data_IF_021049080175
#
_entry.id   IF_021049080175
#
_cell.length_a   1.000
_cell.length_b   1.000
_cell.length_c   1.000
_cell.angle_alpha   90.00
_cell.angle_beta   90.00
_cell.angle_gamma   90.00
#
_symmetry.space_group_name_H-M   'P 1'
#
loop_
_entity.id
_entity.type
_entity.pdbx_description
1 polymer ?
#
# COMPACT_ATOMS: atom_id res chain seq x y z
N UNK A 1 -67.22 -16.47 -24.37
CA UNK A 1 -66.92 -15.09 -25.74
C UNK A 1 -65.98 -14.53 -24.66
N UNK A 2 -64.50 -14.58 -24.39
CA UNK A 2 -63.21 -14.65 -24.95
C UNK A 2 -62.84 -13.72 -25.67
N UNK A 3 -61.95 -12.66 -25.82
CA UNK A 3 -60.42 -12.67 -26.70
C UNK A 3 -59.71 -12.30 -25.59
N UNK A 4 -58.39 -13.01 -25.86
CA UNK A 4 -57.70 -12.15 -25.30
C UNK A 4 -57.04 -11.64 -26.27
N UNK A 5 -55.79 -10.94 -26.00
CA UNK A 5 -54.94 -9.96 -26.33
C UNK A 5 -53.61 -10.04 -25.75
N UNK A 6 -52.54 -10.86 -26.24
CA UNK A 6 -51.05 -10.93 -25.22
C UNK A 6 -50.52 -9.94 -26.31
N UNK A 7 -49.78 -9.11 -25.37
CA UNK A 7 -49.16 -8.23 -26.15
C UNK A 7 -47.33 -8.91 -25.79
N UNK A 8 -46.72 -8.68 -26.92
CA UNK A 8 -45.02 -9.12 -26.50
C UNK A 8 -44.65 -8.72 -26.34
N UNK A 9 -43.64 -9.89 -25.05
CA UNK A 9 -42.85 -8.47 -24.45
C UNK A 9 -41.17 -8.72 -25.24
N UNK A 10 -41.03 -7.18 -25.40
CA UNK A 10 -39.61 -6.95 -25.90
C UNK A 10 -38.86 -7.66 -25.16
N UNK A 11 -37.86 -8.37 -25.37
CA UNK A 11 -36.46 -9.01 -24.98
C UNK A 11 -35.56 -7.89 -24.75
N UNK A 12 -35.50 -7.11 -23.99
CA UNK A 12 -34.06 -6.55 -23.93
C UNK A 12 -32.90 -7.20 -23.95
N UNK A 13 -32.17 -6.97 -24.81
CA UNK A 13 -30.56 -7.24 -24.79
C UNK A 13 -30.03 -6.68 -23.94
N UNK A 14 -29.69 -7.30 -22.50
CA UNK A 14 -28.76 -7.00 -21.76
C UNK A 14 -27.56 -7.48 -22.33
N UNK A 15 -26.33 -6.87 -22.40
CA UNK A 15 -24.91 -7.00 -22.98
C UNK A 15 -24.50 -7.25 -21.34
N UNK A 16 -24.12 -9.13 -21.24
CA UNK A 16 -23.57 -9.32 -19.92
C UNK A 16 -21.96 -8.57 -20.66
N UNK A 17 -21.62 -7.87 -19.62
CA UNK A 17 -20.07 -7.79 -19.91
C UNK A 17 -19.48 -8.91 -19.44
N UNK A 18 -18.68 -9.68 -20.17
CA UNK A 18 -18.09 -10.84 -20.14
C UNK A 18 -16.64 -10.37 -19.21
N UNK A 19 -17.14 -11.13 -17.75
CA UNK A 19 -16.17 -10.77 -16.48
C UNK A 19 -15.12 -11.72 -16.86
N UNK A 20 -14.13 -11.52 -16.21
CA UNK A 20 -12.69 -11.56 -16.04
C UNK A 20 -12.56 -13.44 -16.55
N UNK A 21 -13.54 -14.38 -15.73
CA UNK A 21 -13.98 -15.54 -15.47
C UNK A 21 -14.42 -15.63 -16.85
N UNK A 22 -15.26 -15.55 -17.64
CA UNK A 22 -15.47 -15.68 -19.15
C UNK A 22 -14.26 -16.32 -19.67
N UNK A 23 -13.34 -14.79 -19.74
CA UNK A 23 -12.58 -15.27 -20.37
C UNK A 23 -11.44 -15.88 -20.15
N UNK A 24 -11.47 -16.10 -18.97
CA UNK A 24 -10.36 -17.46 -19.30
C UNK A 24 -10.84 -19.11 -18.95
N UNK A 25 -12.09 -19.10 -19.17
CA UNK A 25 -12.80 -20.09 -19.42
C UNK A 25 -12.62 -20.62 -21.18
N UNK A 26 -12.54 -19.75 -21.78
CA UNK A 26 -12.53 -19.95 -23.28
C UNK A 26 -10.68 -20.37 -23.79
N UNK A 27 -9.83 -20.07 -22.63
CA UNK A 27 -8.82 -20.72 -22.71
C UNK A 27 -8.21 -22.23 -22.54
N UNK A 28 -9.13 -22.70 -22.17
CA UNK A 28 -9.24 -23.77 -20.89
C UNK A 28 -10.07 -25.46 -21.50
N UNK A 29 -10.76 -24.99 -22.99
CA UNK A 29 -11.39 -25.80 -24.07
C UNK A 29 -10.06 -26.75 -24.82
N UNK A 30 -8.89 -27.03 -24.77
CA UNK A 30 -8.22 -27.08 -26.06
C UNK A 30 -7.69 -28.11 -25.43
N UNK A 31 -7.23 -28.81 -24.14
CA UNK A 31 -6.29 -29.46 -23.67
C UNK A 31 -6.97 -30.76 -23.04
N UNK A 32 -6.94 -31.76 -22.98
CA UNK A 32 -7.18 -33.57 -21.71
C UNK A 32 -6.54 -33.28 -20.64
N UNK A 33 -7.37 -33.85 -19.58
CA UNK A 33 -6.84 -33.65 -18.45
C UNK A 33 -5.87 -34.21 -17.56
N UNK A 34 -4.65 -33.56 -17.92
CA UNK A 34 -3.38 -33.12 -17.00
C UNK A 34 -4.06 -32.15 -15.75
N UNK A 35 -3.36 -32.44 -14.63
CA UNK A 35 -3.52 -31.41 -13.52
C UNK A 35 -2.75 -30.20 -14.16
N UNK A 36 -3.06 -29.06 -14.16
CA UNK A 36 -2.34 -27.88 -14.74
C UNK A 36 -1.96 -27.76 -13.51
N UNK A 37 -0.63 -27.18 -13.74
CA UNK A 37 0.65 -26.67 -12.52
C UNK A 37 0.86 -25.19 -12.69
N UNK A 38 0.79 -24.57 -11.32
CA UNK A 38 0.65 -23.28 -10.80
C UNK A 38 1.85 -22.63 -12.31
N UNK A 39 2.93 -23.08 -12.79
CA UNK A 39 3.78 -22.73 -13.63
C UNK A 39 3.24 -22.44 -15.53
N UNK A 40 2.24 -23.69 -15.05
CA UNK A 40 1.27 -23.80 -16.82
C UNK A 40 0.45 -22.35 -16.37
N UNK A 41 -0.05 -21.86 -15.38
CA UNK A 41 -1.26 -20.77 -15.27
C UNK A 41 -0.39 -19.37 -15.59
N UNK A 42 0.71 -19.63 -14.63
CA UNK A 42 1.53 -18.06 -14.75
C UNK A 42 1.52 -17.88 -15.91
N UNK A 43 2.51 -19.14 -16.76
CA UNK A 43 2.83 -18.70 -18.39
C UNK A 43 1.88 -18.23 -19.21
N UNK A 44 0.29 -18.95 -18.71
CA UNK A 44 -0.99 -18.67 -19.51
C UNK A 44 -1.29 -16.76 -19.59
N UNK A 45 -0.95 -16.68 -18.00
CA UNK A 45 -1.38 -15.48 -17.82
C UNK A 45 -0.31 -14.31 -18.47
N UNK A 46 1.28 -14.83 -18.57
CA UNK A 46 2.48 -13.96 -19.24
C UNK A 46 1.70 -13.89 -21.01
N UNK A 47 1.10 -15.12 -21.38
CA UNK A 47 0.93 -15.24 -22.99
C UNK A 47 -0.54 -14.70 -23.08
N UNK A 48 -1.36 -13.94 -21.96
CA UNK A 48 -2.56 -12.74 -22.21
C UNK A 48 -2.74 -11.57 -22.17
N UNK A 49 -1.40 -11.12 -21.24
CA UNK A 49 -1.09 -10.24 -21.35
C UNK A 49 -0.26 -9.64 -22.50
N UNK A 50 0.99 -10.39 -23.05
CA UNK A 50 1.93 -10.13 -24.29
C UNK A 50 0.62 -10.10 -25.61
N UNK A 51 -0.34 -10.69 -25.41
CA UNK A 51 -1.59 -10.87 -26.82
C UNK A 51 -2.48 -9.54 -25.66
N UNK A 52 -2.31 -8.91 -24.96
CA UNK A 52 -3.00 -7.46 -24.94
C UNK A 52 -4.08 -7.87 -24.25
N UNK A 53 -4.88 -9.04 -24.12
CA UNK A 53 -6.39 -9.82 -22.88
C UNK A 53 -6.44 -9.26 -21.76
N UNK A 54 -5.14 -9.36 -21.48
CA UNK A 54 -5.06 -9.11 -19.63
C UNK A 54 -3.54 -7.45 -19.74
N UNK A 55 -4.48 -7.08 -18.99
CA UNK A 55 -3.55 -5.67 -18.56
C UNK A 55 -2.70 -6.11 -17.50
N UNK A 56 -1.27 -4.84 -17.41
CA UNK A 56 -0.10 -5.44 -16.49
C UNK A 56 -0.65 -5.70 -15.38
N UNK A 57 -1.45 -4.87 -14.44
CA UNK A 57 -1.91 -5.04 -13.05
C UNK A 57 -3.05 -6.11 -13.12
N UNK A 58 -3.62 -6.38 -14.52
CA UNK A 58 -3.75 -7.88 -14.07
C UNK A 58 -3.49 -9.04 -13.43
N UNK A 59 -2.76 -9.45 -14.78
CA UNK A 59 -1.61 -9.69 -14.62
C UNK A 59 -0.47 -10.48 -13.58
N UNK A 60 -0.10 -8.79 -12.54
CA UNK A 60 0.29 -9.22 -11.66
C UNK A 60 -0.28 -9.66 -10.77
N UNK A 61 -1.70 -8.93 -10.74
CA UNK A 61 -2.18 -9.08 -9.56
C UNK A 61 -2.29 -11.02 -9.46
N UNK A 62 -2.45 -11.35 -10.42
CA UNK A 62 -2.82 -12.79 -10.79
C UNK A 62 -1.49 -13.66 -10.74
N UNK A 63 -0.14 -13.46 -10.49
CA UNK A 63 0.97 -13.51 -10.63
C UNK A 63 1.34 -13.29 -9.05
N UNK A 64 0.90 -12.16 -8.07
CA UNK A 64 1.05 -12.14 -6.49
C UNK A 64 0.05 -12.67 -6.10
N UNK A 65 -1.01 -13.26 -6.15
CA UNK A 65 -2.03 -14.64 -5.75
C UNK A 65 -1.13 -15.73 -5.83
N UNK A 66 -0.13 -16.27 -6.57
CA UNK A 66 -0.03 -17.50 -6.36
C UNK A 66 1.58 -17.41 -5.32
N UNK A 67 2.22 -16.10 -5.26
CA UNK A 67 3.40 -16.25 -4.64
C UNK A 67 2.67 -15.85 -2.49
N UNK A 68 1.24 -15.08 -2.80
CA UNK A 68 0.50 -14.80 -1.14
C UNK A 68 0.25 -16.21 -0.38
N UNK A 69 0.19 -17.29 -1.04
CA UNK A 69 0.35 -18.71 -0.42
C UNK A 69 1.20 -19.01 0.57
N UNK A 70 2.77 -19.04 -0.44
CA UNK A 70 3.89 -18.96 0.35
C UNK A 70 4.26 -18.00 1.17
N UNK A 71 4.05 -16.48 1.33
CA UNK A 71 4.83 -15.59 2.04
C UNK A 71 4.81 -15.60 3.82
N UNK A 72 5.67 -15.45 4.65
CA UNK A 72 5.43 -15.56 6.04
C UNK A 72 5.19 -14.00 6.53
N UNK A 73 4.50 -14.07 7.44
CA UNK A 73 4.11 -12.96 8.05
C UNK A 73 5.26 -12.00 8.24
N UNK A 74 6.42 -12.37 8.81
CA UNK A 74 7.49 -11.25 8.76
C UNK A 74 8.11 -10.72 7.50
N UNK A 75 7.76 -11.46 6.54
CA UNK A 75 8.16 -10.66 5.35
C UNK A 75 7.59 -9.35 4.87
N UNK A 76 6.33 -8.95 5.81
CA UNK A 76 4.70 -8.67 5.38
C UNK A 76 4.55 -7.56 6.42
N UNK A 77 5.18 -7.62 7.71
CA UNK A 77 4.95 -6.91 8.74
C UNK A 77 5.79 -5.32 9.00
N UNK A 78 5.24 -4.86 9.47
CA UNK A 78 5.65 -3.37 9.96
C UNK A 78 6.60 -3.86 11.19
N UNK A 79 7.84 -3.60 11.27
CA UNK A 79 9.10 -3.94 12.08
C UNK A 79 8.61 -3.05 13.21
N UNK A 80 9.59 -3.72 14.04
CA UNK A 80 9.08 -2.77 15.85
C UNK A 80 9.37 -1.59 15.50
N UNK A 81 10.78 -1.47 14.55
CA UNK A 81 11.68 0.06 14.83
C UNK A 81 10.35 0.92 14.03
N UNK A 82 9.77 0.94 13.56
CA UNK A 82 8.79 1.71 12.66
C UNK A 82 7.37 1.81 13.18
N UNK A 83 7.06 0.94 14.54
CA UNK A 83 5.72 1.02 14.95
C UNK A 83 5.61 1.82 16.05
N UNK A 84 4.67 2.70 15.52
CA UNK A 84 3.83 3.66 16.38
C UNK A 84 3.31 3.44 17.51
N UNK A 85 3.77 3.43 19.04
CA UNK A 85 2.94 2.67 19.75
C UNK A 85 3.03 3.95 21.34
N UNK A 86 2.15 3.16 22.27
CA UNK A 86 1.82 4.35 23.26
C UNK A 86 1.88 3.66 24.66
N UNK A 87 2.53 4.33 25.37
CA UNK A 87 2.99 3.62 26.98
C UNK A 87 1.33 3.93 27.99
N UNK A 88 1.21 2.85 28.59
CA UNK A 88 -0.02 2.75 29.53
C UNK A 88 -0.15 3.98 30.46
N UNK A 89 0.90 4.74 30.92
CA UNK A 89 1.28 6.25 31.66
C UNK A 89 1.19 7.07 30.37
N UNK A 90 0.77 7.17 29.21
CA UNK A 90 1.11 8.16 28.59
C UNK A 90 -0.41 9.15 28.47
N UNK A 91 -1.03 10.38 28.49
CA UNK A 91 -2.07 11.05 29.06
C UNK A 91 -2.63 10.86 27.56
N UNK A 92 -4.21 10.77 27.96
CA UNK A 92 -4.89 10.77 26.64
C UNK A 92 -5.45 11.52 25.80
N UNK A 93 -4.46 12.87 26.36
CA UNK A 93 -4.64 14.86 25.31
C UNK A 93 -3.00 14.16 24.59
N UNK A 94 -2.10 13.89 24.94
CA UNK A 94 -1.05 13.75 24.28
C UNK A 94 -0.87 12.40 22.89
N UNK A 95 -1.84 11.22 23.37
CA UNK A 95 -1.70 10.00 22.73
C UNK A 95 -2.86 10.62 21.79
N UNK A 96 -3.74 11.59 21.53
CA UNK A 96 -5.10 11.43 20.31
C UNK A 96 -4.25 12.94 19.99
N UNK A 97 -3.79 13.67 20.40
CA UNK A 97 -2.28 15.10 19.39
C UNK A 97 -1.55 13.98 18.82
N UNK A 98 -0.98 13.46 19.11
CA UNK A 98 -0.11 12.39 18.52
C UNK A 98 -0.76 11.40 17.08
N UNK A 99 -1.44 10.90 17.64
CA UNK A 99 -2.31 10.40 16.78
C UNK A 99 -3.23 10.86 15.71
N UNK A 100 -3.48 12.09 15.52
CA UNK A 100 -4.03 13.04 14.63
C UNK A 100 -2.53 13.77 14.08
N UNK A 101 -1.54 13.87 14.08
CA UNK A 101 -0.03 14.02 13.49
C UNK A 101 0.32 12.89 12.62
N UNK A 102 -0.21 11.67 12.87
CA UNK A 102 0.31 10.00 12.24
C UNK A 102 -0.50 9.87 11.22
N UNK A 103 -2.03 10.32 11.75
CA UNK A 103 -2.86 9.15 10.88
C UNK A 103 -2.78 8.14 10.64
N UNK A 104 -2.47 7.05 12.03
CA UNK A 104 -2.83 6.23 11.82
C UNK A 104 -4.03 5.45 12.58
N UNK A 105 -4.86 4.69 11.93
CA UNK A 105 -6.06 4.14 12.78
C UNK A 105 -6.07 3.31 14.25
N UNK A 106 -4.77 2.58 14.58
CA UNK A 106 -4.92 1.54 15.38
C UNK A 106 -3.43 1.94 15.86
N UNK A 107 -3.16 1.68 17.20
CA UNK A 107 -1.95 1.45 17.85
C UNK A 107 -1.77 0.93 19.12
N UNK A 108 -0.57 0.02 19.06
CA UNK A 108 -0.08 -0.89 19.89
C UNK A 108 -0.05 0.13 21.07
N UNK A 109 -0.56 -0.73 22.35
CA UNK A 109 -0.63 0.05 24.03
C UNK A 109 0.40 -1.23 24.81
N UNK A 110 1.56 -0.56 24.73
CA UNK A 110 2.72 -0.63 25.99
C UNK A 110 2.33 -1.08 27.62
N UNK A 111 3.07 -1.67 28.07
CA UNK A 111 3.61 -1.43 29.72
C UNK A 111 4.46 -0.56 29.96
N UNK A 112 5.75 -1.78 30.05
CA UNK A 112 7.24 -1.58 30.35
C UNK A 112 7.71 -1.23 29.01
N UNK A 113 7.48 -1.64 27.88
CA UNK A 113 8.49 -1.58 26.80
C UNK A 113 7.65 -2.03 25.35
N UNK A 114 8.18 -2.09 24.20
CA UNK A 114 7.33 -3.03 23.29
C UNK A 114 7.29 -4.18 23.19
N UNK A 115 8.02 -4.76 24.65
CA UNK A 115 7.59 -6.69 24.45
C UNK A 115 6.95 -6.58 24.95
N UNK A 116 6.08 -5.78 26.16
CA UNK A 116 4.85 -6.05 26.92
C UNK A 116 3.54 -5.51 26.52
N UNK A 117 3.06 -5.54 25.31
CA UNK A 117 2.11 -5.03 24.70
C UNK A 117 0.88 -5.68 25.33
N UNK A 118 0.37 -4.87 25.99
CA UNK A 118 -1.25 -4.72 26.58
C UNK A 118 -2.67 -4.65 25.59
N UNK A 119 -2.11 -3.83 24.88
CA UNK A 119 -3.61 -3.84 23.68
C UNK A 119 -3.37 -3.12 22.75
N UNK A 120 -4.57 -2.79 22.42
CA UNK A 120 -4.65 -1.71 21.01
C UNK A 120 -5.76 -0.64 21.44
N UNK A 121 -5.16 0.51 21.03
CA UNK A 121 -5.92 2.04 21.26
C UNK A 121 -6.31 1.97 19.34
N UNK A 122 -8.23 2.32 19.71
CA UNK A 122 -8.04 3.17 17.79
C UNK A 122 -8.55 4.40 17.77
N UNK A 123 -8.06 4.67 16.87
CA UNK A 123 -8.41 6.66 16.72
C UNK A 123 -9.28 6.90 17.24
N UNK A 124 -10.54 6.36 16.25
CA UNK A 124 -11.97 6.85 16.59
C UNK A 124 -12.42 6.68 17.97
N UNK A 125 -11.79 5.72 18.81
CA UNK A 125 -12.22 5.54 20.22
C UNK A 125 -11.73 6.34 21.16
N UNK A 126 -10.57 6.73 20.61
CA UNK A 126 -9.59 7.47 21.91
C UNK A 126 -10.50 9.41 21.31
N UNK A 127 -10.28 9.45 20.43
CA UNK A 127 -11.19 10.71 20.04
C UNK A 127 -12.57 11.07 20.93
N UNK A 128 -13.27 9.99 20.36
CA UNK A 128 -14.93 10.12 20.98
C UNK A 128 -14.67 9.95 22.66
N UNK A 129 -13.68 9.10 22.94
CA UNK A 129 -13.78 9.08 24.39
C UNK A 129 -13.44 10.70 25.54
N UNK A 130 -12.14 10.89 24.16
CA UNK A 130 -11.47 12.57 24.36
C UNK A 130 -12.84 13.37 24.50
N UNK A 131 -13.36 13.59 23.05
CA UNK A 131 -14.14 14.66 23.17
C UNK A 131 -15.72 14.46 24.44
N UNK A 132 -16.50 13.16 24.76
CA UNK A 132 -17.42 13.06 25.71
C UNK A 132 -16.84 13.18 27.30
N UNK A 133 -16.03 12.92 26.98
CA UNK A 133 -15.50 13.05 29.01
C UNK A 133 -14.00 14.15 29.06
N UNK A 134 -14.69 14.96 29.60
CA UNK A 134 -13.90 16.11 29.91
C UNK A 134 -12.50 16.08 30.80
N UNK A 135 -12.99 15.48 31.87
CA UNK A 135 -12.11 14.89 32.79
C UNK A 135 -11.13 13.83 32.58
N UNK A 136 -11.27 12.77 31.62
CA UNK A 136 -10.29 12.01 31.05
C UNK A 136 -9.04 12.74 30.20
N UNK A 137 -9.56 13.77 30.16
CA UNK A 137 -8.36 14.11 29.07
C UNK A 137 -6.70 14.25 29.44
N UNK A 138 -6.18 14.54 30.94
CA UNK A 138 -5.65 14.31 31.82
C UNK A 138 -4.92 12.84 32.73
N UNK A 139 -6.13 12.39 32.20
CA UNK A 139 -5.79 10.81 32.75
C UNK A 139 -4.68 9.78 31.82
N UNK A 140 -3.46 9.41 32.18
CA UNK A 140 -2.89 8.08 31.70
C UNK A 140 -4.27 7.11 30.92
N UNK A 141 -3.80 6.35 30.17
CA UNK A 141 -4.72 5.47 29.36
C UNK A 141 -4.64 4.09 30.26
N UNK A 142 -4.02 3.46 31.24
CA UNK A 142 -4.10 2.68 32.47
C UNK A 142 -5.79 3.16 32.79
N UNK A 143 -6.02 4.19 33.16
CA UNK A 143 -7.05 4.54 34.43
C UNK A 143 -8.38 4.70 33.53
N UNK A 144 -8.54 4.63 32.28
CA UNK A 144 -9.41 4.69 31.20
C UNK A 144 -10.23 3.21 30.92
N UNK A 145 -11.09 2.72 31.45
CA UNK A 145 -12.07 1.59 31.40
C UNK A 145 -12.25 1.50 29.81
N UNK A 146 -11.99 0.10 29.19
CA UNK A 146 -12.42 0.10 28.08
C UNK A 146 -12.26 0.66 26.59
N UNK A 147 -11.45 1.47 26.68
CA UNK A 147 -10.20 2.61 26.04
C UNK A 147 -9.46 0.83 25.05
N UNK A 148 -8.91 0.92 25.72
CA UNK A 148 -7.61 -0.77 25.18
C UNK A 148 -8.30 -1.55 24.52
N UNK A 149 -8.35 -2.35 24.14
CA UNK A 149 -9.04 -3.13 23.53
C UNK A 149 -8.29 -4.21 23.15
N UNK A 150 -8.58 -5.65 23.36
CA UNK A 150 -7.49 -6.86 23.27
C UNK A 150 -6.53 -7.00 22.10
N UNK A 151 -5.47 -7.56 21.76
CA UNK A 151 -4.83 -7.67 20.84
C UNK A 151 -4.59 -9.27 20.55
N UNK A 152 -4.56 -9.44 18.99
CA UNK A 152 -4.17 -10.69 18.72
C UNK A 152 -2.55 -10.97 18.40
N UNK A 153 -1.79 -11.47 19.53
CA UNK A 153 -0.53 -11.82 18.66
C UNK A 153 -0.37 -13.49 17.52
N UNK A 154 0.48 -13.08 16.73
CA UNK A 154 0.91 -14.37 15.78
C UNK A 154 2.50 -14.42 15.51
N UNK A 155 2.81 -15.95 15.36
CA UNK A 155 4.38 -15.65 14.91
C UNK A 155 4.66 -15.60 13.69
N UNK A 156 6.24 -14.94 13.60
CA UNK A 156 6.59 -14.36 12.53
C UNK A 156 6.65 -15.06 11.32
N UNK A 157 6.85 -16.21 11.41
CA UNK A 157 6.85 -17.60 10.50
C UNK A 157 5.56 -18.08 9.86
N UNK A 158 4.74 -16.99 10.64
CA UNK A 158 3.23 -18.03 10.35
C UNK A 158 3.00 -17.15 8.44
N UNK A 159 2.21 -18.31 7.84
CA UNK A 159 2.10 -17.93 6.82
C UNK A 159 0.78 -16.70 6.41
N UNK A 160 0.46 -15.78 5.42
CA UNK A 160 -0.13 -14.45 5.68
C UNK A 160 -1.62 -15.08 4.81
N UNK A 161 -1.70 -15.72 4.07
CA UNK A 161 -3.08 -16.57 3.74
C UNK A 161 -3.53 -17.19 4.39
N UNK A 162 -3.47 -18.07 5.86
CA UNK A 162 -3.68 -18.22 6.89
C UNK A 162 -3.95 -17.27 7.79
N UNK A 163 -2.93 -16.21 7.97
CA UNK A 163 -3.61 -15.02 8.75
C UNK A 163 -4.70 -14.43 8.38
N UNK A 164 -4.87 -14.15 6.94
CA UNK A 164 -5.91 -13.44 6.28
C UNK A 164 -7.12 -14.08 6.84
N UNK A 165 -7.14 -15.26 6.54
CA UNK A 165 -8.40 -15.70 6.77
C UNK A 165 -9.10 -15.60 8.01
N UNK A 166 -8.12 -15.90 9.09
CA UNK A 166 -8.15 -15.93 10.77
C UNK A 166 -8.92 -14.44 11.21
N UNK A 167 -8.21 -13.65 10.16
CA UNK A 167 -8.27 -11.71 10.92
C UNK A 167 -9.95 -11.46 10.28
N UNK A 168 -10.06 -12.19 8.89
CA UNK A 168 -11.41 -11.68 8.40
C UNK A 168 -12.47 -12.99 9.28
N UNK A 169 -12.32 -13.66 9.38
CA UNK A 169 -13.21 -13.78 10.50
C UNK A 169 -13.75 -13.73 12.24
N UNK A 170 -12.45 -13.40 12.31
CA UNK A 170 -12.73 -13.04 13.50
C UNK A 170 -12.90 -11.02 13.99
N UNK A 171 -12.97 -10.84 12.30
CA UNK A 171 -13.16 -9.35 12.11
C UNK A 171 -11.98 -8.32 12.98
N UNK A 172 -10.54 -9.03 12.93
CA UNK A 172 -9.47 -8.67 13.67
C UNK A 172 -8.81 -7.59 12.25
N UNK A 173 -8.34 -6.35 12.78
CA UNK A 173 -7.88 -6.11 11.83
C UNK A 173 -5.83 -5.36 11.55
N UNK A 174 -5.65 -5.72 12.79
CA UNK A 174 -4.64 -5.68 13.32
C UNK A 174 -3.62 -6.80 13.94
N UNK A 175 -2.60 -7.25 14.08
CA UNK A 175 -2.21 -8.52 15.09
C UNK A 175 -0.73 -7.98 15.24
N UNK A 176 -0.29 -8.14 16.53
CA UNK A 176 0.93 -7.80 17.01
C UNK A 176 2.40 -9.66 16.80
N UNK A 177 3.24 -9.00 15.96
CA UNK A 177 3.96 -10.38 15.50
C UNK A 177 5.14 -10.49 16.50
N UNK A 178 5.25 -11.70 16.94
CA UNK A 178 6.19 -12.20 17.49
C UNK A 178 7.37 -12.95 16.92
N UNK A 179 8.78 -12.86 17.75
CA UNK A 179 9.66 -13.48 17.02
C UNK A 179 9.58 -15.36 18.05
N UNK A 180 10.11 -16.18 17.84
CA UNK A 180 10.56 -17.47 18.66
C UNK A 180 10.72 -17.30 19.41
N UNK A 181 11.31 -16.00 20.83
CA UNK A 181 11.62 -15.65 21.73
C UNK A 181 10.53 -15.15 22.70
N UNK A 182 9.32 -14.67 22.17
CA UNK A 182 7.81 -14.18 22.49
C UNK A 182 8.28 -12.70 22.17
N UNK A 183 9.17 -12.07 21.85
CA UNK A 183 9.42 -10.53 21.74
C UNK A 183 8.69 -10.38 20.83
N UNK A 184 8.05 -8.74 20.72
CA UNK A 184 7.78 -8.69 19.19
C UNK A 184 8.50 -8.00 18.69
N UNK A 185 8.03 -8.34 17.29
CA UNK A 185 8.97 -8.47 16.38
C UNK A 185 8.85 -7.29 15.36
N UNK A 186 7.06 -6.55 15.24
CA UNK A 186 6.53 -5.80 14.52
C UNK A 186 5.04 -6.13 14.90
N UNK A 187 3.97 -5.37 13.99
CA UNK A 187 2.80 -5.13 13.64
C UNK A 187 2.60 -5.75 12.17
N UNK A 188 1.20 -6.42 12.18
CA UNK A 188 0.54 -6.45 10.83
C UNK A 188 -0.78 -5.93 10.76
N UNK A 189 -0.91 -5.35 9.44
CA UNK A 189 -2.59 -5.04 9.42
C UNK A 189 -2.75 -6.34 8.43
N UNK A 190 -4.32 -5.86 8.21
CA UNK A 190 -5.17 -6.74 7.23
C UNK A 190 -4.66 -5.86 6.01
N UNK A 191 -4.61 -4.41 6.01
CA UNK A 191 -4.37 -3.43 4.61
C UNK A 191 -3.08 -4.25 3.90
N UNK A 192 -1.94 -4.27 5.01
CA UNK A 192 -0.36 -4.99 4.59
C UNK A 192 -0.45 -6.24 3.70
N UNK A 193 -1.46 -7.07 4.38
CA UNK A 193 -1.37 -8.51 3.60
C UNK A 193 -2.38 -8.39 2.41
N UNK A 194 -3.61 -7.69 2.13
CA UNK A 194 -4.19 -6.82 0.79
C UNK A 194 -3.31 -6.33 -0.09
N UNK A 195 -1.94 -5.58 0.52
CA UNK A 195 -1.23 -4.93 -0.32
C UNK A 195 -0.50 -6.08 -1.33
N UNK A 196 -0.26 -7.23 -0.95
CA UNK A 196 0.63 -8.57 -1.71
C UNK A 196 -0.11 -8.64 -2.31
N UNK A 197 -1.37 -8.69 -2.54
CA UNK A 197 -1.94 -9.50 -3.94
C UNK A 197 -2.52 -8.09 -4.84
N UNK A 198 -2.95 -6.96 -4.64
CA UNK A 198 -3.39 -5.91 -5.27
C UNK A 198 -2.29 -4.79 -5.84
N UNK A 199 -0.72 -4.93 -5.02
CA UNK A 199 0.15 -3.92 -5.04
C UNK A 199 0.02 -2.78 -4.26
N UNK A 200 0.38 -1.61 -4.11
CA UNK A 200 0.40 -0.32 -3.48
C UNK A 200 -1.08 -0.13 -3.96
N UNK A 201 -2.36 0.03 -2.82
CA UNK A 201 -3.45 0.70 -2.84
C UNK A 201 -3.03 1.85 -2.60
N UNK A 202 -3.74 2.82 -3.18
CA UNK A 202 -3.33 3.85 -3.11
C UNK A 202 -4.70 4.51 -2.04
N UNK A 203 -4.22 5.06 -1.04
CA UNK A 203 -5.30 5.86 0.02
C UNK A 203 -5.86 6.92 -0.96
N UNK A 204 -7.47 7.60 -0.59
CA UNK A 204 -7.72 8.78 -1.23
C UNK A 204 -7.15 10.17 -0.37
N UNK A 205 -6.23 9.85 0.18
CA UNK A 205 -5.15 10.98 1.24
C UNK A 205 -3.90 10.49 0.85
N UNK A 206 -3.40 9.50 -0.05
CA UNK A 206 -1.66 9.12 -0.65
C UNK A 206 -2.12 10.05 -2.14
N UNK A 207 -1.06 10.89 -1.41
CA UNK A 207 -1.21 12.34 -2.80
C UNK A 207 -0.52 11.29 -3.76
N UNK A 208 -1.43 11.28 -4.66
CA UNK A 208 -1.53 10.13 -6.39
C UNK A 208 0.14 9.92 -6.60
N UNK A 209 0.45 8.99 -6.59
CA UNK A 209 1.70 8.66 -7.51
C UNK A 209 1.63 8.76 -8.77
N UNK A 210 1.21 10.36 -9.29
CA UNK A 210 1.53 10.61 -10.67
C UNK A 210 2.67 10.87 -10.70
N UNK A 211 3.18 9.86 -11.32
CA UNK A 211 4.67 10.03 -11.54
C UNK A 211 5.19 11.31 -12.43
N UNK A 212 4.07 11.92 -13.13
CA UNK A 212 4.16 13.47 -13.53
C UNK A 212 2.93 14.00 -13.09
N UNK A 213 3.34 14.98 -12.06
CA UNK A 213 1.91 15.98 -12.48
C UNK A 213 2.14 17.66 -12.41
N UNK A 214 1.98 17.73 -13.84
CA UNK A 214 1.67 18.78 -14.23
C UNK A 214 1.23 20.55 -13.46
N UNK A 215 1.54 21.36 -13.54
CA UNK A 215 1.06 22.53 -12.64
C UNK A 215 0.85 23.63 -13.40
N UNK A 216 -0.02 24.14 -13.06
CA UNK A 216 -0.79 25.86 -13.65
C UNK A 216 0.27 26.48 -14.29
N UNK A 217 1.72 26.50 -13.75
CA UNK A 217 2.53 27.42 -13.78
C UNK A 217 3.41 26.94 -15.38
N UNK A 218 3.15 25.77 -15.75
CA UNK A 218 3.86 24.69 -17.03
C UNK A 218 4.83 24.29 -16.30
N UNK A 219 5.27 23.74 -15.19
CA UNK A 219 5.86 23.03 -14.57
C UNK A 219 5.25 21.73 -13.97
N UNK A 220 6.51 20.84 -14.21
CA UNK A 220 6.00 19.38 -14.10
C UNK A 220 6.98 18.46 -12.23
N UNK A 221 5.94 18.22 -12.04
CA UNK A 221 6.32 17.81 -10.77
C UNK A 221 6.61 16.13 -10.85
N UNK A 222 7.91 15.53 -10.92
CA UNK A 222 7.88 14.17 -11.39
C UNK A 222 8.51 13.20 -10.25
N UNK A 223 8.32 12.22 -9.73
CA UNK A 223 8.72 11.76 -8.91
C UNK A 223 10.24 11.04 -9.41
N UNK A 224 10.95 11.25 -8.37
CA UNK A 224 12.62 11.16 -8.87
C UNK A 224 12.89 9.66 -8.88
N UNK A 225 11.85 8.21 -8.60
CA UNK A 225 12.15 7.23 -8.92
C UNK A 225 11.37 6.86 -10.44
N UNK A 226 11.04 8.26 -11.30
CA UNK A 226 10.53 7.44 -12.54
C UNK A 226 11.58 7.39 -13.60
N UNK A 227 11.40 6.23 -14.29
CA UNK A 227 12.26 5.70 -15.33
C UNK A 227 12.82 7.02 -16.34
N UNK A 228 13.86 7.35 -16.59
CA UNK A 228 14.60 8.18 -17.15
C UNK A 228 13.94 8.36 -19.15
N UNK A 229 13.24 7.12 -19.24
CA UNK A 229 12.59 6.63 -20.56
C UNK A 229 11.41 7.25 -20.45
N UNK A 230 10.72 7.18 -19.59
CA UNK A 230 9.23 7.95 -19.04
C UNK A 230 9.26 9.13 -18.67
N UNK A 231 10.46 9.92 -18.28
CA UNK A 231 10.88 11.31 -18.54
C UNK A 231 10.92 11.89 -19.80
N UNK A 232 12.22 10.96 -20.46
CA UNK A 232 12.14 11.45 -21.84
C UNK A 232 10.96 11.83 -23.02
N UNK A 233 9.91 10.70 -22.65
CA UNK A 233 8.64 11.26 -22.98
C UNK A 233 7.81 12.13 -22.30
N UNK A 234 8.07 12.20 -21.48
CA UNK A 234 6.89 13.58 -20.91
C UNK A 234 7.39 14.81 -21.22
N UNK A 235 9.01 14.79 -21.48
CA UNK A 235 9.49 16.27 -20.85
C UNK A 235 10.08 16.95 -22.75
N UNK A 236 9.73 15.80 -23.22
CA UNK A 236 10.40 15.75 -25.01
C UNK A 236 12.17 16.00 -25.02
N UNK A 237 12.92 15.31 -24.17
CA UNK A 237 14.09 15.28 -23.97
C UNK A 237 14.91 13.72 -24.32
N UNK A 238 16.05 14.57 -24.23
CA UNK A 238 16.88 13.19 -24.45
C UNK A 238 18.06 13.40 -23.41
N UNK A 239 18.20 12.41 -22.55
CA UNK A 239 19.36 12.42 -21.33
C UNK A 239 20.66 12.02 -22.39
N UNK A 240 20.63 11.02 -23.61
CA UNK A 240 21.87 10.30 -24.21
C UNK A 240 22.51 8.91 -23.52
N UNK A 241 22.93 8.74 -23.61
CA UNK A 241 23.89 6.82 -23.38
C UNK A 241 23.91 7.27 -21.81
N UNK A 242 23.08 6.98 -21.28
CA UNK A 242 23.54 7.09 -19.49
C UNK A 242 23.39 5.75 -18.77
N UNK A 243 24.07 5.21 -18.14
CA UNK A 243 23.84 4.28 -17.28
C UNK A 243 23.07 4.07 -16.26
N UNK A 244 22.21 5.17 -15.63
CA UNK A 244 20.92 5.27 -14.96
C UNK A 244 19.77 4.82 -15.34
N UNK A 245 19.03 4.33 -14.44
CA UNK A 245 18.02 4.07 -15.27
C UNK A 245 16.43 4.72 -14.78
N UNK A 246 16.83 5.82 -13.56
CA UNK A 246 16.13 6.63 -13.22
C UNK A 246 16.03 7.92 -12.79
N UNK A 247 15.05 9.03 -12.89
CA UNK A 247 15.43 10.55 -12.31
C UNK A 247 16.25 10.78 -11.16
N UNK A 248 16.30 10.24 -10.01
CA UNK A 248 16.56 9.92 -8.97
C UNK A 248 18.44 9.55 -9.42
N UNK A 249 18.18 8.69 -10.00
CA UNK A 249 20.32 8.43 -10.17
C UNK A 249 20.84 9.32 -11.11
N UNK A 250 19.94 9.94 -11.96
CA UNK A 250 20.66 10.84 -12.95
C UNK A 250 20.94 12.34 -12.23
N UNK A 251 20.17 12.68 -11.29
CA UNK A 251 20.22 13.76 -10.71
C UNK A 251 21.53 13.65 -9.68
N UNK A 252 21.26 12.69 -9.19
CA UNK A 252 22.39 12.17 -7.27
C UNK A 252 23.75 12.19 -8.20
N UNK A 253 23.95 11.75 -9.35
CA UNK A 253 25.40 12.08 -10.48
C UNK A 253 25.46 13.18 -10.69
N UNK A 254 24.75 14.14 -10.87
CA UNK A 254 24.62 15.61 -11.25
C UNK A 254 25.69 16.39 -9.72
N UNK A 255 24.87 15.88 -8.81
CA UNK A 255 25.00 16.23 -7.51
C UNK A 255 26.48 16.35 -7.34
N UNK A 256 26.55 14.86 -7.42
CA UNK A 256 28.09 14.41 -7.06
C UNK A 256 28.20 13.75 -5.76
N UNK A 257 27.22 13.87 -4.80
CA UNK A 257 26.95 12.78 -3.80
C UNK A 257 25.37 12.32 -3.59
N UNK A 258 26.08 11.46 -2.36
CA UNK A 258 24.26 11.20 -1.73
C UNK A 258 23.26 12.47 -1.71
N UNK A 259 22.31 11.92 -1.63
CA UNK A 259 21.53 13.55 -1.31
C UNK A 259 21.38 13.63 -0.12
N UNK A 260 21.39 14.40 0.81
CA UNK A 260 20.99 15.61 1.73
C UNK A 260 20.44 16.41 2.15
N UNK A 261 20.06 16.23 3.36
CA UNK A 261 18.83 17.77 3.81
C UNK A 261 19.17 18.85 3.45
N UNK A 262 20.56 19.45 3.20
CA UNK A 262 21.42 20.46 2.76
C UNK A 262 20.86 20.30 0.91
N UNK A 263 20.47 19.22 0.55
CA UNK A 263 20.07 19.05 -1.03
C UNK A 263 18.53 19.70 -1.31
N UNK A 264 17.74 19.92 -0.08
CA UNK A 264 16.35 20.07 -0.39
C UNK A 264 16.48 21.90 -0.78
N UNK A 265 15.45 21.75 -1.89
CA UNK A 265 15.22 23.16 -2.90
C UNK A 265 16.43 23.67 -3.67
N UNK A 266 17.01 22.66 -3.60
CA UNK A 266 18.50 22.44 -5.13
C UNK A 266 18.04 22.26 -6.21
N UNK A 267 19.11 23.29 -7.10
CA UNK A 267 18.20 23.22 -8.56
C UNK A 267 19.36 22.12 -9.58
N UNK A 268 19.29 21.54 -9.99
CA UNK A 268 20.10 20.87 -10.99
C UNK A 268 19.73 21.37 -12.68
N UNK A 269 20.54 21.95 -13.18
CA UNK A 269 20.26 22.36 -14.40
C UNK A 269 21.05 21.23 -15.72
N UNK A 270 19.82 20.70 -16.67
CA UNK A 270 20.31 19.29 -17.41
C UNK A 270 18.83 19.50 -18.68
N UNK A 271 19.98 19.08 -19.66
CA UNK A 271 18.84 19.15 -20.89
C UNK A 271 17.61 20.32 -21.38
N UNK A 272 18.04 21.03 -21.10
CA UNK A 272 17.51 22.77 -21.09
C UNK A 272 16.14 22.76 -20.05
N UNK A 273 16.40 22.34 -19.11
CA UNK A 273 14.98 21.95 -18.12
C UNK A 273 15.73 22.06 -16.81
N UNK A 274 15.34 23.31 -15.91
CA UNK A 274 16.01 23.08 -14.16
C UNK A 274 14.85 22.36 -13.21
N UNK A 275 15.70 21.14 -12.84
CA UNK A 275 15.40 20.12 -11.63
C UNK A 275 15.31 20.78 -10.52
N UNK A 276 14.09 21.03 -9.75
CA UNK A 276 14.37 21.48 -8.20
C UNK A 276 14.05 20.46 -7.27
N UNK A 277 14.98 20.10 -6.32
CA UNK A 277 14.38 19.08 -5.46
C UNK A 277 13.29 19.76 -4.78
N UNK A 278 12.58 18.98 -4.40
CA UNK A 278 11.64 19.02 -3.54
C UNK A 278 11.05 18.44 -2.01
N UNK A 279 11.32 17.04 -2.62
CA UNK A 279 11.22 16.04 -1.23
C UNK A 279 12.58 15.36 -1.64
N UNK A 280 12.81 14.79 -0.50
CA UNK A 280 13.66 13.45 -0.03
C UNK A 280 13.56 12.45 0.64
N UNK A 281 13.67 11.37 0.47
CA UNK A 281 13.45 10.09 0.81
C UNK A 281 14.40 9.18 1.59
N UNK A 282 14.73 8.10 2.04
CA UNK A 282 16.22 7.80 2.19
C UNK A 282 16.98 7.50 1.44
N UNK A 283 18.30 8.40 1.60
CA UNK A 283 19.28 8.65 0.72
C UNK A 283 19.22 8.80 -0.78
N UNK A 284 17.68 9.17 -1.05
CA UNK A 284 17.27 9.15 -2.57
C UNK A 284 16.58 10.68 -2.70
N UNK A 285 16.50 11.17 -3.67
CA UNK A 285 15.56 12.40 -4.33
C UNK A 285 14.07 11.53 -4.24
N UNK A 286 12.89 12.78 -3.81
CA UNK A 286 11.81 11.65 -3.91
C UNK A 286 11.24 12.70 -4.30
N UNK A 287 11.13 13.86 -4.48
CA UNK A 287 10.24 14.34 -5.81
C UNK A 287 11.07 15.80 -6.69
N UNK A 288 10.76 15.89 -7.69
CA UNK A 288 11.22 16.77 -8.83
C UNK A 288 10.53 17.97 -9.24
N UNK A 289 10.61 19.19 -9.42
CA UNK A 289 9.94 20.21 -9.95
C UNK A 289 10.85 20.42 -11.29
N UNK A 290 10.45 20.16 -12.47
CA UNK A 290 10.84 20.27 -13.63
C UNK A 290 10.10 21.57 -14.35
N UNK A 291 11.26 22.53 -14.88
CA UNK A 291 10.95 23.96 -15.35
C UNK A 291 11.68 23.75 -16.83
N UNK A 292 11.25 24.41 -17.64
CA UNK A 292 12.04 24.64 -18.81
C UNK A 292 12.93 25.78 -18.94
#
# INVERSE_FOLDING_TARGET
MDDGSRLPLEEGHVKKKSGIFDKLTHIFHGKQQDAVTEKEIISMVDEAHEKGVLHKDEAEMIQNIFAFEDKEVGAVMTHRSHVAAFALDDLLKDVVEHMMEEGNSRYPVCGEDMDDIRGLIHYKDALKFFTQNSWAKFKPLKELPGLIRKVTFVPETRHIGQLFRTMQARQVHMAVVVDEYGQTAGIVTMEDILEEIVGDIFDEYDESKDTFRPQVDNSIIIDGLASLTDVEQELDIDFGDVEMETLNGYLTEHLGHIPTQDDLNREIVANGYRFKILSLGNRTIGRVRAEK
#
